data_IF_410373778840
#
_entry.id   IF_410373778840
#
_cell.length_a   1.000
_cell.length_b   1.000
_cell.length_c   1.000
_cell.angle_alpha   90.00
_cell.angle_beta   90.00
_cell.angle_gamma   90.00
#
_symmetry.space_group_name_H-M   'P 1'
#
loop_
_entity.id
_entity.type
_entity.pdbx_description
1 polymer ?
#
# COMPACT_ATOMS: atom_id res chain seq x y z
N UNK A 1 17.87 -15.50 17.92
CA UNK A 1 16.97 -14.33 18.21
C UNK A 1 16.99 -13.10 17.26
N UNK A 2 15.87 -12.96 16.72
CA UNK A 2 15.85 -11.94 15.58
C UNK A 2 15.41 -10.85 16.38
N UNK A 3 16.41 -9.48 15.60
CA UNK A 3 15.92 -8.52 16.80
C UNK A 3 14.80 -7.58 16.03
N UNK A 4 14.35 -6.56 16.29
CA UNK A 4 13.18 -5.94 16.21
C UNK A 4 13.67 -5.39 14.51
N UNK A 5 14.25 -4.50 14.03
CA UNK A 5 15.27 -4.23 13.23
C UNK A 5 15.54 -5.23 12.26
N UNK A 6 15.61 -6.41 12.43
CA UNK A 6 15.98 -6.97 11.89
C UNK A 6 14.28 -8.11 11.05
N UNK A 7 13.46 -7.84 11.94
CA UNK A 7 12.15 -8.47 11.64
C UNK A 7 11.07 -6.87 10.60
N UNK A 8 11.72 -6.05 10.93
CA UNK A 8 11.37 -4.96 9.99
C UNK A 8 11.70 -5.11 8.39
N UNK A 9 13.36 -5.53 8.34
CA UNK A 9 13.98 -5.42 7.54
C UNK A 9 13.26 -6.56 6.47
N UNK A 10 13.54 -7.79 7.08
CA UNK A 10 12.65 -9.03 6.50
C UNK A 10 11.26 -8.43 5.91
N UNK A 11 10.75 -7.62 6.12
CA UNK A 11 9.05 -7.43 5.42
C UNK A 11 9.49 -6.57 3.87
N UNK A 12 10.81 -5.84 4.04
CA UNK A 12 10.96 -4.61 3.06
C UNK A 12 10.98 -4.95 1.76
N UNK A 13 11.16 -6.35 1.50
CA UNK A 13 10.54 -6.64 -0.15
C UNK A 13 9.25 -6.34 -0.58
N UNK A 14 8.80 -7.14 0.27
CA UNK A 14 7.02 -7.19 0.44
C UNK A 14 6.75 -6.05 0.51
N UNK A 15 6.75 -4.83 1.52
CA UNK A 15 6.28 -3.60 1.38
C UNK A 15 6.96 -3.14 0.01
N UNK A 16 7.70 -2.83 -0.61
CA UNK A 16 7.97 -2.35 -1.70
C UNK A 16 7.16 -2.88 -2.78
N UNK A 17 6.79 -4.34 -3.05
CA UNK A 17 5.86 -5.06 -3.96
C UNK A 17 4.62 -4.45 -3.47
N UNK A 18 4.05 -4.53 -2.30
CA UNK A 18 2.66 -3.86 -1.96
C UNK A 18 2.83 -2.05 -2.58
N UNK A 19 3.49 -1.61 -2.11
CA UNK A 19 3.50 0.41 -2.15
C UNK A 19 3.62 -0.15 -4.23
N UNK A 20 4.69 -0.78 -4.63
CA UNK A 20 4.35 -0.57 -5.98
C UNK A 20 3.30 -0.70 -6.95
N UNK A 21 2.59 -1.85 -6.17
CA UNK A 21 1.21 -2.39 -6.63
C UNK A 21 0.14 -1.43 -6.26
N UNK A 22 -0.05 -0.36 -5.65
CA UNK A 22 -0.85 -0.08 -4.54
C UNK A 22 -0.63 1.83 -5.51
N UNK A 23 0.38 2.49 -5.43
CA UNK A 23 0.31 3.39 -6.18
C UNK A 23 0.75 3.85 -7.45
N UNK A 24 1.15 2.52 -8.22
CA UNK A 24 1.53 2.86 -9.91
C UNK A 24 2.75 3.36 -9.91
N UNK A 25 2.81 4.28 -9.30
CA UNK A 25 4.46 4.94 -9.64
C UNK A 25 6.05 4.65 -8.88
N UNK A 26 6.93 4.63 -9.28
CA UNK A 26 7.92 3.39 -8.79
C UNK A 26 8.59 4.86 -7.80
N UNK A 27 8.35 5.85 -7.91
CA UNK A 27 9.23 7.32 -6.99
C UNK A 27 8.17 7.45 -6.38
N UNK A 28 7.21 7.62 -6.26
CA UNK A 28 6.22 7.67 -5.05
C UNK A 28 6.03 6.47 -4.15
N UNK A 29 5.94 5.04 -4.84
CA UNK A 29 6.35 4.08 -3.87
C UNK A 29 7.47 4.05 -3.16
N UNK A 30 8.51 4.80 -3.44
CA UNK A 30 9.97 4.48 -2.97
C UNK A 30 9.46 5.41 -2.06
N UNK A 31 9.07 6.89 -2.37
CA UNK A 31 8.95 7.46 -1.12
C UNK A 31 8.23 6.87 0.06
N UNK A 32 7.15 6.57 -0.19
CA UNK A 32 5.87 5.82 0.67
C UNK A 32 7.05 4.84 1.41
N UNK A 33 7.71 4.07 0.75
CA UNK A 33 8.04 3.06 1.24
C UNK A 33 9.29 3.85 2.39
N UNK A 34 10.26 4.67 1.86
CA UNK A 34 10.66 5.25 2.85
C UNK A 34 10.13 6.17 4.03
N UNK A 35 9.70 6.61 3.93
CA UNK A 35 8.61 7.44 5.11
C UNK A 35 7.50 6.17 6.13
N UNK A 36 7.71 5.11 5.75
CA UNK A 36 7.02 3.94 6.28
C UNK A 36 8.38 3.31 7.12
N UNK A 37 9.05 3.04 6.61
CA UNK A 37 10.70 2.70 7.44
C UNK A 37 10.88 3.58 8.51
N UNK A 38 10.86 4.47 8.02
CA UNK A 38 11.51 5.90 9.01
C UNK A 38 10.48 5.56 10.09
N UNK A 39 9.18 5.81 10.06
CA UNK A 39 8.63 5.95 11.21
C UNK A 39 8.40 4.62 12.30
N UNK A 40 8.81 3.66 11.23
CA UNK A 40 8.91 2.41 12.23
C UNK A 40 9.80 2.45 13.23
N UNK A 41 10.72 3.15 12.25
CA UNK A 41 12.76 2.54 13.44
C UNK A 41 11.93 3.58 14.77
N UNK A 42 11.26 4.90 14.11
CA UNK A 42 11.14 5.83 14.87
C UNK A 42 10.16 5.32 16.36
N UNK A 43 9.59 3.99 15.77
CA UNK A 43 8.37 3.47 16.61
C UNK A 43 8.32 2.18 17.02
N UNK A 44 9.75 1.81 17.44
CA UNK A 44 10.31 0.33 17.02
C UNK A 44 9.60 -0.17 18.49
N UNK A 45 10.13 0.70 19.25
CA UNK A 45 9.89 0.23 20.72
C UNK A 45 8.20 0.53 21.15
N UNK A 46 7.52 0.09 20.14
CA UNK A 46 6.31 0.66 20.47
C UNK A 46 5.56 -0.89 20.31
N UNK A 47 6.59 -1.30 19.16
CA UNK A 47 6.09 -2.93 18.73
C UNK A 47 6.59 -3.60 19.54
N UNK A 48 5.53 -4.61 19.80
CA UNK A 48 5.72 -5.75 20.85
C UNK A 48 6.33 -7.22 20.77
N UNK A 49 7.15 -7.44 21.35
CA UNK A 49 7.36 -8.89 20.63
C UNK A 49 6.53 -9.76 21.34
N UNK A 50 6.50 -10.46 19.76
CA UNK A 50 5.07 -11.61 19.30
C UNK A 50 4.15 -11.00 18.38
N UNK A 51 4.38 -9.45 18.28
CA UNK A 51 3.39 -9.17 17.44
C UNK A 51 4.13 -9.34 15.78
N UNK A 52 2.92 -9.67 14.78
CA UNK A 52 2.78 -9.68 13.53
C UNK A 52 3.60 -8.20 13.16
N UNK A 53 5.01 -8.55 12.90
CA UNK A 53 5.62 -7.06 12.27
C UNK A 53 5.05 -6.92 10.59
N UNK A 54 4.43 -7.95 10.05
CA UNK A 54 3.60 -7.46 8.44
C UNK A 54 2.71 -6.29 9.11
N UNK A 55 1.62 -6.94 9.92
CA UNK A 55 0.54 -6.61 10.11
C UNK A 55 1.26 -5.27 10.62
N UNK A 56 1.63 -4.85 11.41
CA UNK A 56 2.06 -3.59 12.34
C UNK A 56 2.60 -2.21 10.73
N UNK A 57 3.75 -2.69 9.76
CA UNK A 57 3.78 -1.91 9.04
C UNK A 57 3.11 -1.68 7.92
N UNK A 58 2.32 -2.63 7.64
CA UNK A 58 1.11 -1.97 6.95
C UNK A 58 0.20 -1.13 7.05
N UNK A 59 -0.32 -1.27 8.67
CA UNK A 59 -0.87 -0.14 8.94
C UNK A 59 -0.14 1.22 9.13
N UNK A 60 1.36 1.20 9.41
CA UNK A 60 1.65 2.41 9.38
C UNK A 60 2.12 3.12 7.77
N UNK A 61 1.80 2.15 6.62
CA UNK A 61 2.05 2.53 5.09
C UNK A 61 0.92 2.73 5.12
N UNK A 62 -0.72 2.07 5.31
CA UNK A 62 -2.10 2.66 4.91
C UNK A 62 -1.96 4.06 5.70
N UNK A 63 -1.71 4.28 6.95
CA UNK A 63 -2.02 5.45 7.32
C UNK A 63 -1.57 7.00 6.94
N UNK A 64 0.11 6.61 6.21
CA UNK A 64 0.86 7.55 5.15
C UNK A 64 0.31 7.50 3.85
N UNK A 65 0.21 6.30 3.51
CA UNK A 65 -1.11 6.89 2.09
C UNK A 65 -2.10 7.56 2.36
N UNK A 66 -2.80 7.11 3.56
CA UNK A 66 -4.29 7.77 3.04
C UNK A 66 -3.84 9.69 3.97
N UNK A 67 -3.16 9.97 4.62
CA UNK A 67 -2.29 11.23 4.76
C UNK A 67 -1.98 11.61 3.05
N UNK A 68 -1.29 11.16 2.78
CA UNK A 68 -0.59 11.36 1.26
C UNK A 68 -2.12 11.63 0.75
N UNK A 69 -2.98 11.19 0.51
CA UNK A 69 -3.64 11.17 -0.14
C UNK A 69 -4.78 12.62 0.27
N UNK A 70 -5.21 12.53 1.33
CA UNK A 70 -5.92 13.66 1.73
C UNK A 70 -4.69 15.27 1.94
N UNK A 71 -3.79 15.03 1.91
CA UNK A 71 -2.77 15.98 1.71
C UNK A 71 -3.15 16.80 -0.20
N UNK A 72 -3.09 15.69 -0.92
CA UNK A 72 -3.32 15.73 -2.30
C UNK A 72 -4.66 16.34 -2.55
N UNK A 73 -5.70 15.70 -1.94
CA UNK A 73 -6.93 16.78 -2.25
C UNK A 73 -7.43 17.58 -1.78
N UNK A 74 -6.36 18.23 -0.91
CA UNK A 74 -6.75 19.63 -0.49
C UNK A 74 -5.80 20.60 -1.08
N UNK A 75 -4.97 20.43 -2.33
CA UNK A 75 -4.21 21.01 -2.65
C UNK A 75 -5.48 21.49 -4.16
N UNK A 76 -4.90 22.96 -5.07
CA UNK A 76 -5.28 23.28 -5.44
C UNK A 76 -4.65 22.43 -6.84
N UNK A 77 -6.05 22.15 -7.47
CA UNK A 77 -5.81 21.35 -8.54
C UNK A 77 -4.86 22.14 -9.87
N UNK A 78 -4.22 22.22 -9.39
CA UNK A 78 -3.10 23.14 -10.32
C UNK A 78 -2.63 22.23 -11.37
N UNK A 79 -2.52 21.71 -11.44
CA UNK A 79 -1.83 21.16 -12.56
C UNK A 79 -2.26 20.06 -12.91
N UNK A 80 -3.03 20.48 -12.79
CA UNK A 80 -3.58 19.07 -13.48
C UNK A 80 -2.27 18.66 -14.04
N UNK A 81 -2.19 18.88 -15.03
CA UNK A 81 -1.49 18.93 -15.42
C UNK A 81 -0.51 18.05 -15.30
N UNK A 82 0.06 17.82 -14.50
CA UNK A 82 0.27 16.84 -14.40
C UNK A 82 0.16 16.04 -14.38
N UNK A 83 -1.13 16.27 -14.27
CA UNK A 83 -1.54 15.14 -14.60
C UNK A 83 -1.40 13.94 -15.20
N UNK A 84 -0.97 15.17 -16.36
CA UNK A 84 -1.05 14.45 -17.32
C UNK A 84 0.36 13.12 -16.74
N UNK A 85 0.33 13.29 -15.93
CA UNK A 85 1.61 12.64 -16.02
C UNK A 85 1.02 11.41 -16.49
N UNK A 86 0.52 11.48 -16.47
CA UNK A 86 -0.40 10.45 -17.38
C UNK A 86 0.60 9.49 -17.79
N UNK A 87 1.33 9.93 -18.23
CA UNK A 87 2.12 9.20 -18.60
C UNK A 87 2.60 8.99 -18.53
N UNK A 88 3.49 8.86 -17.78
CA UNK A 88 4.32 8.78 -16.95
C UNK A 88 4.07 7.50 -16.90
N UNK A 89 3.42 7.09 -16.82
CA UNK A 89 3.16 6.00 -16.15
C UNK A 89 4.01 5.24 -17.10
N UNK A 90 3.75 4.91 -18.19
CA UNK A 90 4.37 4.44 -18.34
C UNK A 90 5.19 3.28 -18.01
N UNK A 91 6.00 3.76 -18.15
CA UNK A 91 7.41 2.59 -17.80
C UNK A 91 7.24 1.23 -17.29
N UNK A 92 6.28 1.16 -17.04
CA UNK A 92 6.54 -0.05 -16.71
C UNK A 92 7.25 -0.93 -17.51
N UNK A 93 6.94 -0.61 -17.52
CA UNK A 93 7.84 -1.54 -18.97
C UNK A 93 8.27 -3.01 -18.46
N UNK A 94 8.61 -3.03 -17.54
CA UNK A 94 9.08 -3.68 -17.55
C UNK A 94 8.55 -5.19 -17.54
N UNK A 95 7.78 -5.64 -16.80
CA UNK A 95 6.99 -6.85 -17.03
C UNK A 95 6.07 -6.77 -18.32
N UNK A 96 6.05 -7.45 -18.91
CA UNK A 96 5.20 -7.04 -19.86
C UNK A 96 3.85 -7.82 -19.14
N UNK A 97 4.11 -8.99 -18.16
CA UNK A 97 2.88 -9.93 -17.80
C UNK A 97 2.57 -9.23 -16.71
N UNK A 98 3.33 -7.86 -16.13
CA UNK A 98 3.14 -7.05 -15.09
C UNK A 98 2.22 -6.27 -15.69
N UNK A 99 2.59 -5.74 -16.86
CA UNK A 99 1.67 -4.71 -16.98
C UNK A 99 0.37 -4.75 -17.06
N UNK A 100 -0.05 -6.05 -17.66
CA UNK A 100 -1.60 -5.80 -17.33
C UNK A 100 -2.51 -5.87 -16.10
N UNK A 101 -1.65 -6.40 -14.88
CA UNK A 101 -2.03 -6.70 -13.88
C UNK A 101 -2.24 -5.25 -13.34
N UNK A 102 -1.04 -4.24 -13.64
CA UNK A 102 -0.90 -3.20 -13.10
C UNK A 102 -2.19 -2.61 -13.52
N UNK A 103 -2.23 -1.86 -15.00
CA UNK A 103 -3.59 -1.46 -15.56
C UNK A 103 -4.85 -1.83 -15.01
N UNK A 104 -5.17 -3.16 -14.85
CA UNK A 104 -6.23 -3.37 -13.90
C UNK A 104 -6.50 -3.20 -12.74
N UNK A 105 -5.34 -3.37 -12.06
CA UNK A 105 -5.02 -2.61 -10.18
C UNK A 105 -5.48 -1.22 -10.49
N UNK A 106 -5.18 -0.61 -11.35
CA UNK A 106 -5.10 0.87 -11.71
C UNK A 106 -6.72 1.46 -11.84
N UNK A 107 -7.31 0.14 -12.16
CA UNK A 107 -8.59 0.67 -13.04
C UNK A 107 -9.44 0.59 -11.38
N UNK A 108 -9.07 0.12 -10.28
CA UNK A 108 -9.74 0.27 -8.71
C UNK A 108 -10.10 1.29 -8.21
N UNK A 109 -10.86 1.51 -7.27
CA UNK A 109 -10.58 2.85 -6.64
C UNK A 109 -9.36 2.48 -5.46
N UNK A 110 -9.39 3.75 -5.23
CA UNK A 110 -8.12 3.16 -4.19
C UNK A 110 -8.18 2.03 -3.27
N UNK A 111 -9.45 2.23 -2.16
CA UNK A 111 -10.08 2.15 -1.70
C UNK A 111 -10.42 0.10 -1.78
N UNK A 112 -11.04 -0.07 -3.36
CA UNK A 112 -10.54 -1.31 -3.31
C UNK A 112 -9.43 -1.74 -3.90
N UNK A 113 -8.40 -1.17 -4.14
CA UNK A 113 -6.88 -1.56 -4.41
C UNK A 113 -6.62 -2.15 -3.00
N UNK A 114 -6.91 -1.60 -2.17
CA UNK A 114 -5.66 -1.47 -0.86
C UNK A 114 -6.29 -3.07 -0.33
N UNK A 115 -7.88 -3.30 -0.41
CA UNK A 115 -7.83 -4.90 0.10
C UNK A 115 -7.57 -6.18 -1.23
N UNK A 116 -7.84 -5.60 -2.10
CA UNK A 116 -7.54 -6.95 -3.04
C UNK A 116 -5.56 -7.26 -3.02
N UNK A 117 -4.99 -6.07 -2.85
CA UNK A 117 -4.17 -6.37 -2.58
C UNK A 117 -3.51 -7.01 -1.00
N UNK A 118 -4.00 -6.73 -0.03
CA UNK A 118 -4.01 -7.15 0.93
C UNK A 118 -4.22 -8.60 1.31
N UNK A 119 -5.26 -8.99 0.70
CA UNK A 119 -6.00 -10.05 0.86
C UNK A 119 -5.13 -11.39 0.05
N UNK A 120 -5.39 -10.29 -1.53
CA UNK A 120 -4.14 -11.16 -2.73
C UNK A 120 -3.24 -11.25 -2.66
N UNK A 121 -2.31 -10.00 -2.58
CA UNK A 121 -1.39 -10.05 -3.13
C UNK A 121 -0.08 -10.80 -1.40
N UNK A 122 -0.35 -10.09 -0.49
CA UNK A 122 -0.24 -9.81 0.81
C UNK A 122 -0.79 -11.54 1.94
N UNK A 123 -1.45 -11.79 1.23
CA UNK A 123 -2.13 -13.19 2.36
C UNK A 123 -3.11 -13.04 2.90
N UNK A 124 -3.18 -11.64 3.59
CA UNK A 124 -3.80 -11.42 5.20
C UNK A 124 -4.93 -12.02 5.09
N UNK A 125 -5.33 -11.69 6.05
CA UNK A 125 -7.26 -12.98 6.54
C UNK A 125 -8.17 -11.92 6.43
N UNK A 126 -9.05 -12.04 6.46
CA UNK A 126 -10.21 -10.70 6.25
C UNK A 126 -9.87 -9.62 7.54
N UNK A 127 -10.27 -10.14 8.35
CA UNK A 127 -10.10 -9.92 9.97
C UNK A 127 -8.52 -9.20 9.71
N UNK A 128 -7.12 -9.34 9.20
CA UNK A 128 -6.42 -8.74 9.11
C UNK A 128 -6.41 -7.42 8.85
N UNK A 129 -7.03 -7.63 7.52
CA UNK A 129 -6.71 -6.61 6.80
C UNK A 129 -7.68 -5.33 7.15
N UNK A 130 -8.82 -6.17 8.05
CA UNK A 130 -9.55 -5.04 8.49
C UNK A 130 -9.10 -4.05 9.75
N UNK A 131 -8.03 -4.72 10.36
CA UNK A 131 -7.27 -4.50 11.15
C UNK A 131 -6.21 -3.55 10.68
N UNK A 132 -5.71 -3.26 9.86
CA UNK A 132 -4.59 -2.45 9.15
C UNK A 132 -5.21 -1.57 8.52
N UNK A 133 -6.58 -1.96 8.02
CA UNK A 133 -7.29 -0.13 7.47
C UNK A 133 -7.77 0.23 8.54
N UNK A 134 -8.34 0.10 9.58
CA UNK A 134 -8.98 -0.06 10.67
C UNK A 134 -10.67 0.53 10.16
N UNK A 135 -11.27 -0.58 9.36
CA UNK A 135 -12.84 -0.42 8.77
C UNK A 135 -13.15 -2.23 9.35
N UNK A 136 -14.64 -2.39 9.56
CA UNK A 136 -15.05 -3.19 9.67
C UNK A 136 -15.19 -4.54 8.58
N UNK A 137 -15.03 -5.30 9.47
CA UNK A 137 -14.60 -6.90 8.22
C UNK A 137 -15.97 -6.84 7.52
N UNK A 138 -17.41 -6.13 7.47
CA UNK A 138 -18.29 -6.41 6.83
C UNK A 138 -17.56 -5.48 5.31
N UNK A 139 -17.26 -4.67 5.63
CA UNK A 139 -16.81 -3.48 4.45
C UNK A 139 -15.06 -3.78 3.89
N UNK A 140 -14.57 -4.67 4.53
CA UNK A 140 -13.28 -5.30 3.82
C UNK A 140 -14.05 -6.53 2.65
N UNK A 141 -15.06 -7.72 2.83
CA UNK A 141 -15.72 -8.10 2.00
C UNK A 141 -16.60 -7.30 1.07
N UNK A 142 -16.87 -6.28 1.28
CA UNK A 142 -17.25 -5.57 0.11
C UNK A 142 -16.69 -5.06 -0.85
N UNK A 143 -15.60 -4.46 -0.38
CA UNK A 143 -14.64 -3.44 -1.57
C UNK A 143 -14.15 -4.48 -1.98
N UNK A 144 -13.92 -5.76 -1.34
CA UNK A 144 -12.95 -6.92 -2.19
C UNK A 144 -14.09 -7.68 -3.54
N UNK A 145 -15.37 -7.66 -3.15
CA UNK A 145 -16.73 -7.95 -3.88
C UNK A 145 -16.58 -7.18 -5.13
N UNK A 146 -16.48 -5.22 -4.54
CA UNK A 146 -16.30 -4.82 -5.97
C UNK A 146 -15.64 -4.76 -6.54
N UNK A 147 -14.40 -4.68 -6.02
CA UNK A 147 -13.01 -4.92 -6.95
C UNK A 147 -13.14 -6.45 -7.62
N UNK A 148 -13.71 -7.73 -7.44
CA UNK A 148 -13.84 -8.80 -8.34
C UNK A 148 -14.33 -8.51 -9.44
N UNK A 149 -15.29 -7.74 -9.16
CA UNK A 149 -16.35 -7.04 -10.27
C UNK A 149 -15.47 -6.54 -11.48
N UNK A 150 -14.93 -6.06 -10.92
CA UNK A 150 -13.84 -5.33 -12.27
C UNK A 150 -12.51 -5.95 -12.50
#
# INVERSE_FOLDING_TARGET
>A
MTSRREAVAAEIPRLRRYARALVGDSSEADDLIQDTLERALARLEQWRDGDNPRKWLFSILHNLHVDGLRRSSRRPPHVGLDSLGPDQSAPAADGASGGDLDRALQLLTPDQREVVLLVGLEGLSYAETAEVLSIPIGTVMSRLARGRDR
#
